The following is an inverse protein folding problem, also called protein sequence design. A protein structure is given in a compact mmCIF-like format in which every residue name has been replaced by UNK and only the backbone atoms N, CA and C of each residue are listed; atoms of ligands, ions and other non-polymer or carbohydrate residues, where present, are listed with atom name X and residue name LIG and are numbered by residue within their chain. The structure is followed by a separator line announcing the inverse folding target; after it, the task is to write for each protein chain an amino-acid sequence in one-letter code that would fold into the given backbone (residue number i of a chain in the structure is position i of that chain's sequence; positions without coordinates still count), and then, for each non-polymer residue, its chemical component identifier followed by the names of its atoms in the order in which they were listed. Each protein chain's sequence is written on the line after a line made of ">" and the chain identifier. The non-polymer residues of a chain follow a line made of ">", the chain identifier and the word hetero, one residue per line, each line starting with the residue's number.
data_IF_403279389668
#
_entry.id   IF_403279389668
#
_cell.length_a   1.000
_cell.length_b   1.000
_cell.length_c   1.000
_cell.angle_alpha   90.00
_cell.angle_beta   90.00
_cell.angle_gamma   90.00
#
_symmetry.space_group_name_H-M   'P 1'
#
loop_
_entity.id
_entity.type
_entity.pdbx_description
1 polymer ?
#
# COMPACT_ATOMS: atom_id res chain seq x y z
N UNK A 1 -52.60 11.43 28.90
CA UNK A 1 -53.56 10.41 28.98
C UNK A 1 -54.12 10.74 27.57
N UNK A 2 -54.24 9.78 26.07
CA UNK A 2 -55.38 9.39 25.52
C UNK A 2 -55.68 10.99 24.55
N UNK A 3 -55.46 11.16 23.17
CA UNK A 3 -55.41 9.95 22.60
C UNK A 3 -56.66 10.58 21.23
N UNK A 4 -55.67 10.42 19.69
CA UNK A 4 -56.55 10.01 18.52
C UNK A 4 -55.99 9.10 17.91
N UNK A 5 -56.25 7.88 17.48
CA UNK A 5 -55.58 6.94 16.23
C UNK A 5 -56.62 7.78 15.52
N UNK A 6 -56.33 7.41 14.11
CA UNK A 6 -57.39 7.47 12.79
C UNK A 6 -56.12 6.00 11.80
N UNK A 7 -57.31 5.21 11.74
CA UNK A 7 -57.45 3.94 11.36
C UNK A 7 -57.22 4.35 9.83
N UNK A 8 -56.42 2.85 8.81
CA UNK A 8 -56.33 2.91 7.54
C UNK A 8 -58.14 1.98 7.04
N UNK A 9 -58.19 2.13 5.70
CA UNK A 9 -58.46 1.08 4.71
C UNK A 9 -59.21 1.37 2.94
N UNK A 10 -59.05 0.99 2.34
CA UNK A 10 -59.56 1.29 0.92
C UNK A 10 -59.47 1.96 -0.42
N UNK A 11 -58.40 0.99 -0.65
CA UNK A 11 -58.60 0.46 -1.79
C UNK A 11 -59.07 0.79 -3.06
N UNK A 12 -58.16 0.74 -4.40
CA UNK A 12 -58.42 0.06 -5.53
C UNK A 12 -57.53 1.02 -6.96
N UNK A 13 -56.13 0.17 -6.97
CA UNK A 13 -55.58 -0.01 -8.58
C UNK A 13 -55.92 1.03 -10.25
N UNK A 14 -55.26 1.76 -10.49
CA UNK A 14 -55.19 1.06 -11.91
C UNK A 14 -53.35 1.62 -12.57
N UNK A 15 -52.69 0.89 -12.94
CA UNK A 15 -51.50 0.99 -13.49
C UNK A 15 -51.22 1.97 -15.02
N UNK A 16 -50.33 2.65 -14.77
CA UNK A 16 -49.42 2.58 -16.41
C UNK A 16 -47.89 3.16 -15.78
N UNK A 17 -46.72 2.91 -16.39
CA UNK A 17 -45.32 3.72 -16.31
C UNK A 17 -43.70 3.27 -15.84
N UNK A 18 -43.29 2.62 -16.83
CA UNK A 18 -42.25 1.75 -16.33
C UNK A 18 -41.31 3.13 -16.33
N UNK A 19 -39.85 3.28 -15.44
CA UNK A 19 -38.67 3.33 -15.87
C UNK A 19 -37.69 2.79 -14.19
N UNK A 20 -37.77 1.45 -14.36
CA UNK A 20 -36.50 1.05 -13.23
C UNK A 20 -34.98 0.55 -14.20
N UNK A 21 -34.27 1.61 -13.94
CA UNK A 21 -33.05 1.31 -14.30
C UNK A 21 -32.67 0.02 -13.60
N UNK A 22 -32.31 -1.23 -14.27
CA UNK A 22 -31.39 -2.52 -13.65
C UNK A 22 -30.06 -2.15 -14.35
N UNK A 23 -29.48 -1.38 -13.49
CA UNK A 23 -27.54 -1.82 -13.31
C UNK A 23 -27.04 -2.79 -12.29
N UNK A 24 -26.62 -3.84 -12.80
CA UNK A 24 -25.47 -4.93 -12.18
C UNK A 24 -25.64 -6.34 -12.00
N UNK A 25 -26.17 -7.03 -13.52
CA UNK A 25 -26.22 -8.28 -13.44
C UNK A 25 -25.61 -9.03 -14.85
N UNK A 26 -24.63 -7.76 -15.64
CA UNK A 26 -24.31 -8.01 -16.58
C UNK A 26 -22.70 -8.72 -16.98
N UNK A 27 -21.84 -8.49 -15.35
CA UNK A 27 -20.42 -8.42 -15.63
C UNK A 27 -20.59 -10.41 -15.38
N UNK A 28 -21.12 -10.81 -14.45
CA UNK A 28 -21.34 -12.58 -14.68
C UNK A 28 -21.42 -13.41 -15.07
N UNK A 29 -22.48 -12.77 -16.36
CA UNK A 29 -22.79 -13.55 -17.60
C UNK A 29 -22.22 -13.51 -18.49
N UNK A 30 -21.58 -12.04 -19.25
CA UNK A 30 -20.65 -11.70 -19.99
C UNK A 30 -19.23 -12.51 -19.62
N UNK A 31 -18.50 -13.16 -18.49
CA UNK A 31 -17.56 -14.21 -17.96
C UNK A 31 -17.86 -15.43 -17.86
N UNK A 32 -18.93 -15.74 -17.97
CA UNK A 32 -19.03 -17.25 -18.26
C UNK A 32 -19.24 -17.57 -19.78
N UNK A 33 -20.02 -16.82 -20.75
CA UNK A 33 -20.41 -16.57 -21.95
C UNK A 33 -18.48 -16.68 -22.64
N UNK A 34 -17.59 -15.74 -21.56
CA UNK A 34 -16.39 -16.20 -22.47
C UNK A 34 -15.47 -17.17 -22.64
N UNK A 35 -16.02 -17.57 -20.79
CA UNK A 35 -14.66 -18.70 -20.75
C UNK A 35 -15.40 -20.02 -21.69
N UNK A 36 -17.12 -19.99 -21.50
CA UNK A 36 -17.69 -21.31 -22.23
C UNK A 36 -17.26 -21.35 -23.99
N UNK A 37 -16.81 -20.18 -24.21
CA UNK A 37 -16.74 -20.14 -25.75
C UNK A 37 -15.21 -20.48 -25.44
N UNK A 38 -14.21 -20.09 -25.01
CA UNK A 38 -12.70 -20.19 -24.99
C UNK A 38 -12.42 -21.68 -24.83
N UNK A 39 -13.38 -22.53 -24.01
CA UNK A 39 -13.68 -24.02 -23.56
C UNK A 39 -13.55 -24.97 -25.18
N UNK A 40 -14.18 -24.47 -25.94
CA UNK A 40 -15.14 -25.19 -27.32
C UNK A 40 -13.79 -24.58 -28.16
N UNK A 41 -13.27 -24.01 -27.80
CA UNK A 41 -11.87 -23.29 -29.34
C UNK A 41 -10.64 -23.63 -28.81
N UNK A 42 -10.49 -24.09 -27.36
CA UNK A 42 -8.98 -24.20 -27.29
C UNK A 42 -8.87 -25.88 -26.40
N UNK A 43 -9.87 -27.18 -26.88
CA UNK A 43 -9.21 -28.23 -26.55
C UNK A 43 -9.41 -28.35 -25.16
N UNK A 44 -9.48 -27.54 -24.00
CA UNK A 44 -9.51 -28.19 -22.93
C UNK A 44 -8.33 -27.06 -21.93
N UNK A 45 -7.56 -26.78 -22.79
CA UNK A 45 -6.60 -25.98 -21.77
C UNK A 45 -6.89 -24.54 -21.58
N UNK A 46 -7.87 -24.05 -20.48
CA UNK A 46 -8.20 -22.88 -20.33
C UNK A 46 -6.90 -21.66 -19.71
N UNK A 47 -6.10 -22.63 -18.82
CA UNK A 47 -5.24 -21.87 -18.06
C UNK A 47 -4.64 -20.57 -18.29
N UNK A 48 -3.79 -20.85 -19.18
CA UNK A 48 -2.93 -19.88 -20.41
C UNK A 48 -3.61 -18.50 -20.75
N UNK A 49 -5.27 -19.12 -21.56
CA UNK A 49 -6.03 -18.24 -21.90
C UNK A 49 -6.84 -17.20 -21.19
N UNK A 50 -7.19 -17.96 -19.64
CA UNK A 50 -7.93 -17.11 -18.53
C UNK A 50 -6.58 -16.04 -17.73
N UNK A 51 -5.39 -16.61 -17.69
CA UNK A 51 -4.48 -15.50 -17.37
C UNK A 51 -3.78 -14.05 -18.34
N UNK A 52 -4.19 -15.02 -19.81
CA UNK A 52 -4.21 -13.76 -20.83
C UNK A 52 -5.17 -12.58 -20.21
N UNK A 53 -6.50 -13.06 -20.49
CA UNK A 53 -7.92 -12.42 -20.61
C UNK A 53 -7.73 -11.78 -18.93
N UNK A 54 -7.55 -12.50 -17.60
CA UNK A 54 -6.97 -11.59 -16.72
C UNK A 54 -6.19 -10.42 -16.60
N UNK A 55 -5.39 -10.79 -17.10
CA UNK A 55 -4.38 -9.66 -17.32
C UNK A 55 -4.83 -8.27 -18.21
N UNK A 56 -6.10 -8.50 -19.26
CA UNK A 56 -6.39 -7.97 -20.15
C UNK A 56 -7.45 -6.97 -19.32
N UNK A 57 -8.11 -8.03 -18.30
CA UNK A 57 -9.73 -7.42 -17.62
C UNK A 57 -9.56 -6.76 -16.60
N UNK A 58 -8.11 -6.60 -15.87
CA UNK A 58 -7.06 -6.18 -14.88
C UNK A 58 -6.84 -5.20 -14.97
N UNK A 59 -6.71 -4.53 -16.42
CA UNK A 59 -5.97 -3.07 -16.85
C UNK A 59 -4.87 -3.22 -16.24
N UNK A 60 -3.82 -4.18 -16.55
CA UNK A 60 -2.29 -4.37 -15.91
C UNK A 60 -1.77 -3.27 -16.75
N UNK A 61 -1.91 -2.28 -17.50
CA UNK A 61 -0.53 -0.64 -17.74
C UNK A 61 -0.40 -0.32 -16.48
N UNK A 62 -0.06 -0.77 -15.55
CA UNK A 62 0.45 -0.42 -14.62
C UNK A 62 2.08 0.58 -15.13
N UNK A 63 1.35 1.91 -15.20
CA UNK A 63 3.32 2.48 -15.75
C UNK A 63 3.97 2.45 -14.86
N UNK A 64 5.17 1.77 -15.55
CA UNK A 64 6.26 1.66 -14.69
C UNK A 64 7.68 2.26 -14.88
N UNK A 65 7.45 2.65 -13.38
CA UNK A 65 8.09 4.69 -13.56
C UNK A 65 9.77 4.33 -14.01
N UNK A 66 9.83 2.75 -13.37
CA UNK A 66 11.63 2.53 -13.71
C UNK A 66 11.46 1.25 -14.14
N UNK A 67 11.94 1.01 -15.92
CA UNK A 67 11.64 0.01 -16.20
C UNK A 67 12.90 -1.68 -15.88
N UNK A 68 13.72 -0.95 -15.63
CA UNK A 68 15.63 -1.80 -15.22
C UNK A 68 15.99 -1.14 -14.19
N UNK A 69 15.57 -1.69 -12.83
CA UNK A 69 16.38 -0.85 -11.44
C UNK A 69 17.57 -1.65 -11.52
N UNK A 70 18.50 -0.70 -10.71
CA UNK A 70 19.84 -1.11 -10.61
C UNK A 70 19.68 -1.83 -9.32
N UNK A 71 20.59 -2.66 -8.60
CA UNK A 71 20.70 -3.36 -7.40
C UNK A 71 21.19 -2.71 -6.69
N UNK A 72 20.96 -2.01 -5.61
CA UNK A 72 21.83 -1.49 -4.45
C UNK A 72 23.06 -2.21 -4.13
N UNK A 73 24.80 -1.64 -3.75
CA UNK A 73 25.52 -2.03 -3.71
C UNK A 73 25.32 -2.38 -1.82
N UNK A 74 24.43 -3.06 -1.15
CA UNK A 74 24.19 -4.15 0.40
C UNK A 74 23.97 -5.46 0.16
N UNK A 75 24.31 -5.97 1.54
CA UNK A 75 24.36 -7.33 1.42
C UNK A 75 23.06 -7.97 1.45
N UNK A 76 21.79 -7.43 1.01
CA UNK A 76 20.45 -7.83 0.76
C UNK A 76 19.70 -6.76 -0.46
N UNK A 77 20.58 -6.42 -1.49
CA UNK A 77 20.13 -5.61 -2.45
C UNK A 77 19.43 -4.62 -1.99
N UNK A 78 18.41 -4.57 -2.84
CA UNK A 78 17.38 -2.79 -2.70
C UNK A 78 17.54 -1.47 -3.76
N UNK A 79 16.84 -0.74 -3.58
CA UNK A 79 16.76 0.55 -4.19
C UNK A 79 18.31 1.09 -4.32
N UNK A 80 18.35 1.48 -5.83
CA UNK A 80 20.01 2.14 -5.87
C UNK A 80 19.45 3.22 -5.75
N UNK A 81 20.68 4.14 -5.31
CA UNK A 81 20.70 5.69 -5.47
C UNK A 81 20.40 6.54 -6.92
N UNK A 82 20.65 5.65 -8.16
CA UNK A 82 20.11 6.21 -9.31
C UNK A 82 18.43 6.39 -9.23
N UNK A 83 18.30 5.15 -9.23
CA UNK A 83 17.01 4.95 -8.96
C UNK A 83 15.66 5.54 -8.04
N UNK A 84 16.45 5.83 -6.99
CA UNK A 84 16.01 6.71 -5.90
C UNK A 84 15.88 8.06 -6.59
N UNK A 85 16.59 8.32 -7.04
CA UNK A 85 16.81 9.98 -7.55
C UNK A 85 15.64 10.20 -9.21
N UNK A 86 15.20 8.77 -9.84
CA UNK A 86 14.39 8.80 -10.58
C UNK A 86 13.28 8.93 -10.06
N UNK A 87 12.57 8.26 -9.21
CA UNK A 87 11.64 8.43 -8.19
C UNK A 87 11.32 9.72 -7.41
N UNK A 88 12.21 10.27 -7.08
CA UNK A 88 12.20 11.52 -6.10
C UNK A 88 11.63 12.48 -7.26
N UNK A 89 11.94 12.14 -8.68
CA UNK A 89 11.92 13.31 -9.57
C UNK A 89 10.33 12.88 -10.43
N UNK A 90 9.80 11.93 -9.97
CA UNK A 90 8.57 11.99 -10.43
C UNK A 90 7.14 12.77 -9.83
N UNK A 91 6.51 13.02 -10.73
CA UNK A 91 5.60 14.26 -9.89
C UNK A 91 3.91 13.31 -10.68
N UNK A 92 3.20 13.56 -9.55
CA UNK A 92 1.95 12.65 -9.22
C UNK A 92 0.91 13.55 -10.21
N UNK A 93 -0.21 12.90 -11.50
CA UNK A 93 -0.87 13.56 -12.23
C UNK A 93 -1.96 13.22 -11.72
N UNK A 94 -2.88 13.92 -11.52
CA UNK A 94 -4.58 14.39 -10.71
C UNK A 94 -5.29 13.16 -11.76
N UNK A 95 -5.87 12.09 -11.15
CA UNK A 95 -6.62 11.12 -11.70
C UNK A 95 -5.67 9.89 -12.35
N UNK A 96 -4.59 10.07 -11.85
CA UNK A 96 -4.07 8.36 -12.06
C UNK A 96 -3.65 7.89 -10.82
N UNK A 97 -3.54 6.44 -11.32
CA UNK A 97 -3.60 5.72 -9.79
C UNK A 97 -2.40 6.00 -9.11
N UNK A 98 -2.72 5.89 -7.41
CA UNK A 98 -1.84 6.13 -6.33
C UNK A 98 -0.08 5.38 -6.62
N UNK A 99 -0.10 4.68 -7.02
CA UNK A 99 1.30 3.88 -7.29
C UNK A 99 1.55 3.26 -8.96
N UNK A 100 2.99 2.84 -8.75
CA UNK A 100 3.37 2.55 -10.02
C UNK A 100 4.56 1.27 -9.25
N UNK A 101 4.33 0.30 -10.83
CA UNK A 101 5.57 -0.67 -10.49
C UNK A 101 6.93 0.18 -11.04
N UNK A 102 7.79 -0.75 -10.00
CA UNK A 102 9.20 -0.75 -10.51
C UNK A 102 9.86 -1.95 -10.49
N UNK A 103 10.84 -1.68 -11.78
CA UNK A 103 11.43 -3.23 -12.16
C UNK A 103 10.60 -4.31 -12.88
N UNK A 104 9.81 -3.43 -13.33
CA UNK A 104 8.67 -4.31 -13.85
C UNK A 104 8.12 -5.40 -13.14
N UNK A 105 7.50 -4.80 -11.37
CA UNK A 105 7.20 -5.29 -10.38
C UNK A 105 8.02 -6.47 -10.13
N UNK A 106 9.51 -6.36 -10.23
CA UNK A 106 10.17 -7.35 -9.29
C UNK A 106 11.47 -6.69 -8.85
N UNK A 107 11.16 -7.18 -7.74
CA UNK A 107 12.07 -6.59 -6.17
C UNK A 107 13.47 -6.94 -6.86
N UNK A 108 14.18 -5.96 -6.18
CA UNK A 108 16.08 -6.58 -6.42
C UNK A 108 16.61 -6.43 -5.28
N UNK A 109 16.17 -7.08 -4.28
CA UNK A 109 16.18 -7.87 -2.89
C UNK A 109 16.93 -9.33 -3.41
N UNK A 110 17.91 -9.19 -2.23
CA UNK A 110 18.72 -10.72 -2.56
C UNK A 110 18.07 -11.70 -1.69
N UNK A 111 17.27 -12.88 -1.96
CA UNK A 111 17.10 -13.45 -1.31
C UNK A 111 17.06 -14.19 -0.47
N UNK A 112 18.49 -14.57 -0.63
CA UNK A 112 19.58 -15.72 -0.14
C UNK A 112 20.07 -14.57 1.15
N UNK A 113 19.82 -13.75 1.31
CA UNK A 113 20.35 -12.62 2.30
C UNK A 113 19.46 -12.81 3.60
N UNK A 114 18.72 -13.59 3.38
CA UNK A 114 17.62 -13.84 4.76
C UNK A 114 18.48 -14.93 5.61
N UNK A 115 18.98 -14.59 6.67
CA UNK A 115 19.24 -15.28 7.81
C UNK A 115 19.37 -15.09 9.58
N UNK A 116 18.85 -14.34 9.81
CA UNK A 116 18.49 -14.42 11.20
C UNK A 116 17.26 -12.92 10.94
N UNK A 117 15.92 -13.32 12.05
CA UNK A 117 14.92 -12.39 12.14
C UNK A 117 15.55 -11.24 12.82
N UNK A 118 15.02 -10.15 12.12
CA UNK A 118 15.54 -8.73 12.72
C UNK A 118 15.13 -7.74 11.50
N UNK A 119 14.77 -6.41 11.96
CA UNK A 119 14.69 -5.05 11.22
C UNK A 119 16.64 -4.83 11.28
N UNK A 120 16.70 -4.13 9.85
CA UNK A 120 17.88 -3.00 9.74
C UNK A 120 17.22 -1.85 9.77
N UNK A 121 16.99 -1.17 10.65
CA UNK A 121 16.69 0.44 10.89
C UNK A 121 17.65 1.38 10.44
N UNK A 122 17.21 2.25 9.54
CA UNK A 122 18.66 3.30 9.17
C UNK A 122 18.35 4.52 9.72
N UNK A 123 19.72 5.13 10.17
CA UNK A 123 19.66 6.49 10.99
C UNK A 123 18.85 7.02 10.37
N UNK A 124 18.48 8.29 11.02
CA UNK A 124 18.12 9.47 10.29
C UNK A 124 19.32 10.35 9.49
N UNK A 125 18.45 11.04 8.18
CA UNK A 125 19.09 11.86 7.80
C UNK A 125 19.92 13.31 8.60
N UNK A 126 20.74 14.16 8.40
CA UNK A 126 20.77 15.36 8.71
C UNK A 126 19.71 15.92 8.64
N UNK A 127 18.75 15.79 8.40
CA UNK A 127 17.52 16.95 8.52
C UNK A 127 16.17 16.19 9.42
N UNK A 128 16.78 15.09 10.37
CA UNK A 128 15.92 14.59 10.67
C UNK A 128 15.03 13.05 9.77
N UNK A 129 15.26 13.14 9.01
CA UNK A 129 14.22 12.47 8.10
C UNK A 129 14.87 10.92 7.65
N UNK A 130 13.42 9.85 7.50
CA UNK A 130 13.53 8.58 7.29
C UNK A 130 13.92 8.33 6.13
N UNK A 131 15.15 8.65 5.59
CA UNK A 131 15.45 9.07 3.64
C UNK A 131 16.31 7.96 3.44
N UNK A 132 16.50 6.63 4.17
CA UNK A 132 17.48 5.62 3.73
C UNK A 132 16.26 4.38 3.79
N UNK A 133 16.73 3.14 3.29
CA UNK A 133 15.41 2.10 3.31
C UNK A 133 15.70 1.42 4.75
N UNK A 134 14.47 1.24 5.32
CA UNK A 134 14.54 0.51 6.37
C UNK A 134 14.47 -1.64 5.88
N UNK A 135 15.50 -2.42 6.14
CA UNK A 135 15.21 -3.60 5.80
C UNK A 135 14.23 -5.06 6.96
N UNK A 136 13.44 -5.46 6.33
CA UNK A 136 13.02 -6.61 7.45
C UNK A 136 13.56 -7.95 6.97
N UNK A 137 13.82 -8.64 7.79
CA UNK A 137 13.42 -10.23 7.62
C UNK A 137 12.84 -10.58 8.95
N UNK A 138 11.43 -11.35 7.45
CA UNK A 138 10.79 -11.86 8.54
C UNK A 138 10.15 -13.06 8.16
N UNK A 139 9.20 -13.72 9.95
CA UNK A 139 8.37 -14.61 9.09
C UNK A 139 6.89 -15.17 9.88
N UNK A 140 6.46 -16.03 9.87
CA UNK A 140 5.21 -16.00 11.08
C UNK A 140 5.17 -15.44 11.79
N UNK A 141 6.06 -15.44 13.17
CA UNK A 141 6.05 -14.77 14.15
C UNK A 141 5.93 -13.40 14.40
N UNK A 142 6.36 -12.86 13.43
CA UNK A 142 5.53 -10.99 13.25
C UNK A 142 4.81 -10.49 13.01
N UNK A 143 3.77 -11.71 12.75
CA UNK A 143 2.60 -10.86 12.53
C UNK A 143 1.96 -10.97 14.04
N UNK A 144 1.36 -9.61 13.81
CA UNK A 144 1.36 -8.41 15.33
C UNK A 144 -0.06 -8.52 15.71
N UNK A 145 -0.69 -9.12 16.91
CA UNK A 145 -2.12 -8.93 17.55
C UNK A 145 -2.42 -7.59 17.46
N UNK A 146 -3.23 -7.07 16.62
CA UNK A 146 -3.80 -5.21 16.18
C UNK A 146 -4.22 -4.62 17.66
N UNK A 147 -4.92 -5.66 18.90
CA UNK A 147 -5.01 -5.32 20.60
C UNK A 147 -3.67 -4.67 21.18
N UNK A 148 -2.74 -5.14 20.88
CA UNK A 148 -1.40 -4.98 21.23
C UNK A 148 -0.89 -3.15 20.84
N UNK A 149 -1.98 -2.66 19.97
CA UNK A 149 -1.25 -1.04 19.60
C UNK A 149 -1.87 -0.27 20.50
N UNK A 150 -0.61 0.67 20.69
CA UNK A 150 -1.09 1.69 21.75
C UNK A 150 -1.20 3.31 20.98
N UNK A 151 -1.52 3.92 21.25
CA UNK A 151 -1.44 5.83 20.99
C UNK A 151 0.12 6.46 20.54
N UNK A 152 0.16 6.20 19.29
CA UNK A 152 1.51 7.14 18.72
C UNK A 152 2.00 8.26 18.86
N UNK A 153 2.87 8.87 19.28
CA UNK A 153 3.34 10.34 19.51
C UNK A 153 4.57 11.08 18.72
N UNK A 154 5.52 10.12 18.28
CA UNK A 154 6.24 10.78 17.48
C UNK A 154 6.09 11.27 16.57
N UNK A 155 6.06 12.64 16.17
CA UNK A 155 5.73 13.66 15.12
C UNK A 155 6.96 13.52 13.98
N UNK A 156 7.23 12.64 12.58
CA UNK A 156 8.45 12.96 11.53
C UNK A 156 8.54 14.48 11.24
N UNK A 157 9.63 14.90 10.57
CA UNK A 157 9.63 15.92 9.52
C UNK A 157 8.05 15.89 9.12
N UNK A 158 8.01 17.73 8.72
CA UNK A 158 7.11 17.88 8.52
C UNK A 158 5.86 17.47 8.76
N UNK A 159 6.06 17.16 9.98
CA UNK A 159 4.44 16.62 10.73
C UNK A 159 3.19 18.24 11.31
N UNK A 160 2.04 18.00 10.74
CA UNK A 160 1.19 18.69 11.28
C UNK A 160 -0.16 18.21 11.87
N UNK A 161 -0.84 19.02 12.30
CA UNK A 161 -1.90 18.38 13.07
C UNK A 161 -2.83 17.30 11.92
N UNK A 162 -3.27 16.43 12.26
CA UNK A 162 -3.43 14.81 11.36
C UNK A 162 -5.02 15.09 10.71
N UNK A 163 -5.90 16.03 11.25
CA UNK A 163 -7.31 16.24 10.61
C UNK A 163 -7.24 17.90 10.05
N UNK A 164 -8.10 18.07 8.73
CA UNK A 164 -8.89 19.26 8.60
C UNK A 164 -9.84 18.94 7.99
N UNK A 165 -10.63 20.36 8.04
CA UNK A 165 -11.95 19.86 8.00
C UNK A 165 -13.12 18.84 8.30
N UNK A 166 -12.66 18.10 9.53
CA UNK A 166 -13.02 16.94 10.06
C UNK A 166 -12.52 15.63 9.06
N UNK A 167 -11.46 15.63 8.37
CA UNK A 167 -11.22 14.79 7.44
C UNK A 167 -9.95 14.24 7.99
N UNK A 168 -9.35 13.03 8.00
CA UNK A 168 -7.72 12.83 8.15
C UNK A 168 -6.82 12.56 7.38
N UNK A 169 -5.85 13.81 7.19
CA UNK A 169 -5.48 13.91 6.18
C UNK A 169 -3.87 13.48 6.42
N UNK A 170 -3.12 13.09 7.33
CA UNK A 170 -1.76 12.49 8.00
C UNK A 170 -1.98 11.37 8.86
N UNK A 171 -1.01 11.02 8.63
CA UNK A 171 -0.82 9.79 9.37
C UNK A 171 0.61 9.41 9.40
N UNK A 172 1.39 8.45 10.83
CA UNK A 172 2.45 8.49 10.99
C UNK A 172 2.99 7.04 10.24
N UNK A 173 3.41 7.02 9.16
CA UNK A 173 3.97 6.25 8.22
C UNK A 173 4.25 5.24 8.64
N UNK A 174 4.42 4.22 8.78
CA UNK A 174 5.50 3.17 9.54
C UNK A 174 6.51 2.50 8.03
N UNK A 175 7.39 2.36 8.39
CA UNK A 175 7.80 1.58 7.06
C UNK A 175 8.06 0.10 7.10
N UNK A 176 8.22 -0.10 8.23
CA UNK A 176 7.87 -1.48 8.53
C UNK A 176 7.00 -1.74 9.35
N UNK A 177 5.39 -2.17 8.80
CA UNK A 177 4.40 -2.00 9.58
C UNK A 177 4.22 -2.59 10.55
N UNK A 178 3.69 -2.16 12.08
CA UNK A 178 3.31 -2.64 13.15
C UNK A 178 2.98 -4.33 13.16
N UNK A 179 1.85 -4.44 12.26
CA UNK A 179 1.22 -5.76 11.75
C UNK A 179 2.01 -6.75 11.89
N UNK A 180 3.40 -6.45 10.53
CA UNK A 180 4.29 -7.64 10.47
C UNK A 180 5.84 -7.18 11.47
N UNK A 181 5.89 -6.50 12.67
CA UNK A 181 6.96 -6.21 12.92
C UNK A 181 6.97 -6.95 14.35
N UNK A 182 5.66 -7.81 14.97
CA UNK A 182 5.66 -8.70 15.90
C UNK A 182 7.54 -8.88 16.77
N UNK A 183 7.52 -8.55 17.87
CA UNK A 183 8.70 -8.65 18.52
C UNK A 183 10.05 -7.94 18.21
N UNK A 184 10.21 -7.23 17.26
CA UNK A 184 11.25 -6.24 16.48
C UNK A 184 11.47 -5.27 17.79
N UNK A 185 12.22 -5.27 18.56
CA UNK A 185 12.65 -4.06 19.21
C UNK A 185 13.13 -2.80 18.67
N UNK A 186 13.26 -1.74 19.37
CA UNK A 186 14.01 -0.52 18.82
C UNK A 186 14.94 -0.17 18.31
N UNK A 187 15.78 -1.05 18.29
CA UNK A 187 17.40 -1.81 17.78
C UNK A 187 17.42 -2.42 16.39
N UNK A 188 15.89 -3.24 16.25
CA UNK A 188 15.93 -4.05 15.33
C UNK A 188 16.38 -5.86 15.89
N UNK A 189 16.28 -6.11 16.82
CA UNK A 189 16.42 -6.99 17.47
C UNK A 189 15.41 -8.24 17.67
N UNK A 190 14.94 -9.21 17.39
CA UNK A 190 14.24 -9.73 17.81
C UNK A 190 14.26 -10.45 18.93
N UNK A 191 12.99 -9.95 20.51
CA UNK A 191 12.52 -10.49 21.03
C UNK A 191 11.51 -11.07 21.30
N UNK A 192 11.81 -12.89 21.50
CA UNK A 192 10.31 -13.26 21.53
C UNK A 192 9.61 -13.20 23.14
N UNK A 193 9.87 -12.31 24.09
CA UNK A 193 9.14 -11.88 24.84
C UNK A 193 8.40 -10.47 24.67
N UNK A 194 8.62 -10.36 23.70
CA UNK A 194 7.63 -8.73 22.98
C UNK A 194 7.01 -9.60 22.08
N UNK A 195 5.57 -9.30 22.32
CA UNK A 195 4.40 -9.27 21.45
C UNK A 195 4.01 -8.40 20.60
N UNK A 196 4.13 -7.24 20.79
CA UNK A 196 3.89 -5.85 20.30
C UNK A 196 4.97 -5.70 18.42
N UNK A 197 3.81 -5.07 18.03
CA UNK A 197 4.84 -4.73 16.78
C UNK A 197 5.48 -3.31 17.22
N UNK A 198 6.68 -3.03 16.13
CA UNK A 198 7.22 -1.16 16.56
C UNK A 198 5.75 -0.20 16.06
N UNK A 199 6.14 0.43 17.36
CA UNK A 199 4.83 1.59 17.20
C UNK A 199 5.20 3.10 16.75
N UNK A 200 6.41 3.52 17.48
CA UNK A 200 6.97 4.51 18.06
C UNK A 200 8.60 4.94 17.77
N UNK A 201 8.92 3.92 17.11
CA UNK A 201 10.66 4.17 16.55
C UNK A 201 10.62 5.25 15.88
N UNK A 202 11.21 6.44 16.10
CA UNK A 202 11.60 7.84 15.03
C UNK A 202 12.53 7.40 13.83
N UNK A 203 13.09 5.90 13.40
CA UNK A 203 13.83 5.41 12.68
C UNK A 203 12.26 5.10 12.06
N UNK A 204 11.54 4.97 11.99
CA UNK A 204 10.53 3.76 10.99
C UNK A 204 9.20 4.51 10.67
N UNK A 205 9.41 5.95 10.65
CA UNK A 205 7.87 6.61 10.73
C UNK A 205 8.59 7.88 10.15
N UNK A 206 7.03 8.26 9.22
CA UNK A 206 7.36 9.43 8.50
C UNK A 206 6.35 9.96 7.69
N UNK A 207 5.93 11.35 7.79
CA UNK A 207 4.92 11.78 7.30
C UNK A 207 4.34 11.09 6.35
N UNK A 208 2.92 10.99 6.04
CA UNK A 208 2.46 10.07 5.26
C UNK A 208 1.03 10.68 5.17
N UNK A 209 0.25 10.44 3.49
CA UNK A 209 -1.26 10.89 3.60
C UNK A 209 -1.65 9.82 4.12
N UNK A 210 -3.19 10.04 4.61
CA UNK A 210 -3.86 9.23 5.49
C UNK A 210 -4.47 7.77 3.84
N UNK A 211 -4.81 8.37 2.84
CA UNK A 211 -4.90 8.04 1.65
C UNK A 211 -3.94 6.74 1.67
N UNK A 212 -2.83 7.58 1.02
CA UNK A 212 -1.39 6.35 1.27
C UNK A 212 -0.83 5.30 2.04
N UNK A 213 -0.96 5.55 3.47
CA UNK A 213 -0.94 5.01 3.88
C UNK A 213 -2.48 3.90 4.71
N UNK A 214 -3.16 4.12 4.48
CA UNK A 214 -4.68 2.91 4.93
C UNK A 214 -5.03 2.32 3.66
N UNK A 215 -5.11 3.24 2.67
CA UNK A 215 -5.26 2.19 1.22
C UNK A 215 -4.12 2.14 1.26
N UNK A 216 -3.52 2.63 -0.16
CA UNK A 216 -2.33 2.55 -1.18
C UNK A 216 -1.17 1.48 -0.34
N UNK A 217 -0.57 1.59 0.79
CA UNK A 217 0.36 0.86 1.61
C UNK A 217 -0.25 -0.50 1.77
N UNK A 218 -1.25 -0.62 2.75
CA UNK A 218 -2.16 -1.90 3.08
C UNK A 218 -2.51 -2.68 2.39
N UNK A 219 -2.71 -2.84 1.04
CA UNK A 219 -2.34 -3.25 -0.15
C UNK A 219 -1.34 -4.21 -0.20
N UNK A 220 0.13 -3.82 -0.37
CA UNK A 220 0.94 -4.43 -0.03
C UNK A 220 0.95 -4.93 1.26
N UNK A 221 1.12 -4.42 2.39
CA UNK A 221 1.54 -4.91 3.64
C UNK A 221 0.29 -5.96 3.85
N UNK A 222 -0.39 -6.10 3.34
CA UNK A 222 -1.33 -7.30 3.23
C UNK A 222 -0.82 -8.75 2.24
N UNK A 223 -0.26 -8.43 1.24
CA UNK A 223 0.64 -9.37 0.77
C UNK A 223 1.76 -10.10 1.51
N UNK A 224 2.27 -9.13 2.27
CA UNK A 224 3.67 -9.39 2.93
C UNK A 224 3.24 -10.31 4.33
N UNK A 225 1.86 -9.74 5.10
CA UNK A 225 0.84 -10.35 6.09
C UNK A 225 0.60 -11.82 5.53
N UNK A 226 0.21 -11.80 4.41
CA UNK A 226 -0.27 -12.79 3.97
C UNK A 226 0.22 -13.70 3.59
N UNK A 227 1.29 -13.76 3.25
CA UNK A 227 2.85 -14.76 2.95
C UNK A 227 3.61 -15.08 4.07
N UNK A 228 2.90 -14.51 5.49
CA UNK A 228 4.18 -14.61 6.89
C UNK A 228 3.10 -15.63 7.76
N UNK A 229 1.82 -15.36 7.34
CA UNK A 229 0.78 -16.26 7.70
C UNK A 229 0.85 -17.67 6.93
N UNK A 230 1.10 -17.64 5.83
CA UNK A 230 1.79 -19.43 5.30
C UNK A 230 2.66 -19.23 5.80
N UNK A 231 3.54 -19.05 6.83
CA UNK A 231 4.64 -19.87 7.18
C UNK A 231 5.71 -19.15 6.05
N UNK A 232 6.16 -18.35 5.57
CA UNK A 232 6.89 -18.11 4.10
C UNK A 232 7.63 -17.18 5.36
N UNK A 233 9.33 -17.36 4.66
CA UNK A 233 10.42 -16.08 4.83
C UNK A 233 10.13 -15.31 3.75
N UNK A 234 9.95 -13.92 4.87
CA UNK A 234 9.83 -12.72 3.42
C UNK A 234 11.08 -11.74 3.79
N UNK A 235 11.87 -11.09 3.13
CA UNK A 235 12.59 -9.97 3.12
C UNK A 235 11.64 -8.46 2.61
N UNK A 236 11.44 -7.88 3.31
CA UNK A 236 11.07 -6.91 2.82
C UNK A 236 11.64 -5.44 3.32
N UNK A 237 11.63 -4.59 2.10
CA UNK A 237 12.11 -3.40 2.59
C UNK A 237 11.33 -2.06 2.24
N UNK A 238 11.40 -0.71 2.54
CA UNK A 238 10.47 0.36 2.87
C UNK A 238 11.49 1.59 3.00
N UNK A 239 11.21 2.41 1.61
CA UNK A 239 12.15 3.62 1.33
C UNK A 239 11.53 4.81 1.15
N UNK A 240 11.02 5.34 2.10
CA UNK A 240 10.65 7.22 1.45
C UNK A 240 11.43 7.99 1.00
N UNK A 241 11.10 8.38 -0.44
CA UNK A 241 11.59 9.33 -1.05
C UNK A 241 11.67 10.52 -0.81
N UNK A 242 12.58 11.33 -0.88
CA UNK A 242 12.27 12.44 -0.97
C UNK A 242 12.91 13.47 -1.88
N UNK A 243 12.73 14.63 -2.38
CA UNK A 243 13.74 15.34 -3.47
C UNK A 243 14.25 16.90 -2.58
N UNK A 244 15.33 16.26 -3.14
CA UNK A 244 16.57 17.60 -2.33
C UNK A 244 16.25 17.90 -0.45
N UNK A 245 16.08 19.04 -0.12
CA UNK A 245 16.21 18.98 1.22
C UNK A 245 14.23 19.37 1.56
N UNK A 246 13.52 18.67 0.91
CA UNK A 246 12.27 18.46 1.32
C UNK A 246 12.05 18.01 2.88
N UNK A 247 11.17 18.44 3.46
CA UNK A 247 10.86 17.60 4.83
C UNK A 247 9.36 16.61 4.50
N UNK A 248 9.26 16.10 3.48
CA UNK A 248 7.85 15.44 3.50
C UNK A 248 7.89 14.41 2.30
N UNK A 249 8.39 13.18 2.74
CA UNK A 249 8.49 12.33 1.23
C UNK A 249 7.32 12.37 0.15
N UNK A 250 8.25 12.36 -1.21
CA UNK A 250 7.33 12.31 -2.13
C UNK A 250 6.42 11.17 -2.22
N UNK A 251 6.72 9.79 -1.91
CA UNK A 251 5.97 8.90 -1.95
C UNK A 251 7.24 8.03 -1.11
N UNK A 252 6.81 6.19 -1.42
CA UNK A 252 7.50 5.65 -0.86
C UNK A 252 7.82 3.85 -1.54
N UNK A 253 9.12 3.74 -1.59
CA UNK A 253 9.59 2.33 -2.70
C UNK A 253 8.72 1.46 -1.79
N UNK A 254 8.19 0.39 -2.08
CA UNK A 254 8.04 -1.01 -1.06
C UNK A 254 8.68 -1.95 -2.63
N UNK A 255 9.48 -2.69 -1.49
CA UNK A 255 9.91 -4.01 -2.32
C UNK A 255 10.27 -5.24 -1.36
N UNK A 256 9.04 -6.61 -1.74
CA UNK A 256 9.57 -7.52 -0.94
C UNK A 256 9.77 -8.88 -1.60
N UNK A 257 9.93 -9.44 -1.14
CA UNK A 257 10.70 -11.43 -2.15
C UNK A 257 10.64 -12.41 -0.52
N UNK A 258 10.23 -13.04 -0.85
CA UNK A 258 10.19 -14.56 -0.21
C UNK A 258 11.06 -15.58 -0.56
N UNK A 259 11.71 -16.17 0.44
CA UNK A 259 12.87 -16.71 0.04
C UNK A 259 12.68 -18.46 -0.78
N UNK A 260 11.20 -18.48 -0.86
CA UNK A 260 11.02 -19.22 -1.77
C UNK A 260 10.34 -18.73 -3.15
N UNK A 261 10.32 -17.37 -3.34
CA UNK A 261 10.55 -16.91 -4.87
C UNK A 261 8.68 -16.71 -5.10
N UNK A 262 8.07 -17.19 -4.34
CA UNK A 262 6.16 -17.09 -4.40
C UNK A 262 5.38 -15.60 -4.03
N UNK A 263 6.68 -15.07 -3.28
CA UNK A 263 6.21 -13.33 -3.24
C UNK A 263 7.20 -12.84 -3.72
N UNK A 264 6.76 -12.05 -4.67
CA UNK A 264 8.04 -10.91 -5.46
C UNK A 264 7.13 -9.50 -5.83
N UNK A 265 7.09 -8.66 -5.54
CA UNK A 265 7.02 -7.08 -6.25
C UNK A 265 8.16 -5.87 -5.79
N UNK A 266 7.44 -4.78 -6.79
CA UNK A 266 8.64 -3.69 -6.31
C UNK A 266 7.59 -2.45 -6.88
N UNK A 267 7.26 -1.41 -5.97
CA UNK A 267 6.50 -0.33 -6.31
C UNK A 267 7.13 0.59 -5.79
N UNK A 268 6.27 1.78 -6.31
CA UNK A 268 6.45 3.51 -5.33
C UNK A 268 4.86 3.49 -5.68
N UNK A 269 4.56 4.04 -4.55
CA UNK A 269 3.61 4.90 -3.91
C UNK A 269 3.68 5.76 -3.72
N UNK A 270 2.53 6.84 -4.24
CA UNK A 270 2.68 8.74 -4.03
C UNK A 270 2.31 8.68 -2.47
N UNK A 271 2.83 10.13 -2.25
CA UNK A 271 2.92 10.40 -0.84
C UNK A 271 1.33 11.80 -1.32
N UNK A 272 0.06 11.38 -1.33
CA UNK A 272 -0.92 11.95 -2.23
C UNK A 272 -2.26 11.61 -1.11
N UNK A 273 -2.98 12.41 -1.12
CA UNK A 273 -4.53 12.47 -0.76
C UNK A 273 -5.57 12.62 -1.97
N UNK A 274 -6.82 12.34 -2.03
CA UNK A 274 -7.79 12.85 -2.56
C UNK A 274 -8.25 14.23 -2.24
N UNK A 275 -8.65 15.49 -2.56
CA UNK A 275 -8.61 16.48 -2.44
C UNK A 275 -8.28 17.09 -1.64
N UNK A 276 -6.71 17.15 -1.57
CA UNK A 276 -5.35 17.92 -1.19
C UNK A 276 -4.38 17.84 -2.13
N UNK A 277 -3.55 19.09 -1.85
CA UNK A 277 -2.16 19.01 -2.53
C UNK A 277 -1.71 19.10 -1.36
N UNK A 278 -0.13 19.01 -1.18
CA UNK A 278 0.81 18.72 0.03
C UNK A 278 2.15 19.37 -0.60
N UNK A 279 2.69 20.86 0.22
CA UNK A 279 4.15 21.08 0.50
C UNK A 279 5.17 20.50 0.55
N UNK A 280 5.47 19.36 -0.21
CA UNK A 280 6.46 18.69 0.67
C UNK A 280 7.74 19.33 1.26
N UNK A 281 7.96 20.49 1.01
CA UNK A 281 9.15 21.09 1.57
C UNK A 281 8.67 20.90 2.76
N UNK A 282 7.43 21.44 3.41
CA UNK A 282 7.11 21.51 4.86
C UNK A 282 5.94 20.83 5.27
N UNK A 283 5.26 20.15 4.72
CA UNK A 283 4.26 18.62 4.79
C UNK A 283 2.78 19.47 5.00
N UNK A 284 2.55 21.27 4.82
CA UNK A 284 1.34 21.83 4.99
C UNK A 284 0.36 21.35 3.63
N UNK A 285 -0.72 20.63 4.00
CA UNK A 285 -1.63 20.37 3.13
C UNK A 285 -2.21 21.90 2.22
N UNK A 286 -2.85 22.35 1.33
CA UNK A 286 -3.91 22.66 0.85
C UNK A 286 -4.80 22.29 0.38
N UNK A 287 -6.42 22.74 0.37
CA UNK A 287 -7.73 21.77 0.07
C UNK A 287 -7.42 22.50 -1.74
N UNK A 288 -7.80 21.25 -2.18
CA UNK A 288 -7.54 21.20 -3.84
C UNK A 288 -8.67 20.19 -3.82
N UNK A 289 -9.85 20.68 -4.06
CA UNK A 289 -11.23 19.69 -4.67
C UNK A 289 -11.28 19.14 -6.02
N UNK A 290 -9.77 19.36 -7.19
CA UNK A 290 -9.69 18.71 -8.16
C UNK A 290 -8.93 17.77 -8.17
N UNK A 291 -8.31 17.28 -7.11
CA UNK A 291 -7.16 16.91 -6.72
C UNK A 291 -8.07 15.24 -7.02
N UNK A 292 -7.57 14.16 -7.73
CA UNK A 292 -8.14 13.13 -7.86
C UNK A 292 -7.26 11.77 -8.12
N UNK A 293 -7.54 10.89 -7.51
CA UNK A 293 -6.67 9.68 -6.62
C UNK A 293 -7.21 8.31 -7.02
N UNK A 294 -6.57 8.15 -8.40
CA UNK A 294 -7.61 6.31 -8.11
C UNK A 294 -6.46 5.07 -7.44
N UNK A 295 -7.43 4.17 -6.83
CA UNK A 295 -6.56 2.92 -6.29
C UNK A 295 -6.09 2.51 -7.03
#
# INVERSE_FOLDING_TARGET
>A
MIGQEVNWEGLLMAKKGRSKKQGGVYSAIAVVVAVAAVWFKSGGDVSTTLNSLTSELTGNSANTAVTTAKVAKSGYGGLSKSDYQKLANLEFKSGEKAYVTVNHNHSTLIKNAWKSNRVIYADLDDLNRTSSSNTAFLEKRNVANDSLRVRQFVEPTAWHYNRRNGEQIYNRGHLIAYSVSAGIDQNGHYNPSNKSGDQNNPKNLFTQSAFSNQKIQTIFESKVRSALRQNKKVIYQATPIFKGDELMARGINLQAISTDGSLDFNVYLYNVQPGYQFNYANGRAKVDRGMKVLE
#
